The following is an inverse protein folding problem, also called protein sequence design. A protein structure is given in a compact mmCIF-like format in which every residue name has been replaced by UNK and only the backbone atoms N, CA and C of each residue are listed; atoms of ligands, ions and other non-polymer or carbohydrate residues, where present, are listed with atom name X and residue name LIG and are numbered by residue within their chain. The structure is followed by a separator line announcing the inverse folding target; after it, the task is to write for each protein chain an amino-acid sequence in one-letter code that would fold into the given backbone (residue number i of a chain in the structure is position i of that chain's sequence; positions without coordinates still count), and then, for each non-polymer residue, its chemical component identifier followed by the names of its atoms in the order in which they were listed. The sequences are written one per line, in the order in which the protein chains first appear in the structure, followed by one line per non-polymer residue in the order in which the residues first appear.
data_IF_221668013988
#
_entry.id   IF_221668013988
#
_cell.length_a   1.000
_cell.length_b   1.000
_cell.length_c   1.000
_cell.angle_alpha   90.00
_cell.angle_beta   90.00
_cell.angle_gamma   90.00
#
_symmetry.space_group_name_H-M   'P 1'
#
loop_
_entity.id
_entity.type
_entity.pdbx_description
1 polymer ?
#
# COMPACT_ATOMS: atom_id res chain seq x y z
N UNK A 1 -27.44 -17.66 1.61
CA UNK A 1 -26.77 -17.99 1.53
C UNK A 1 -26.11 -18.38 2.58
N UNK A 2 -25.46 -19.20 3.00
CA UNK A 2 -24.86 -19.42 4.52
C UNK A 2 -23.39 -18.81 4.21
N UNK A 3 -23.37 -18.00 5.90
CA UNK A 3 -21.87 -17.51 6.07
C UNK A 3 -20.66 -18.62 5.98
N UNK A 4 -19.66 -17.71 5.64
CA UNK A 4 -18.43 -18.50 4.99
C UNK A 4 -18.02 -19.25 6.44
N UNK A 5 -17.47 -19.93 6.14
CA UNK A 5 -16.84 -20.90 7.51
C UNK A 5 -15.07 -21.15 7.61
N UNK A 6 -14.61 -20.51 6.14
CA UNK A 6 -13.23 -20.85 6.44
C UNK A 6 -13.39 -19.34 5.51
N UNK A 7 -12.06 -18.39 5.46
CA UNK A 7 -11.46 -17.80 4.78
C UNK A 7 -11.53 -18.35 2.97
N UNK A 8 -10.85 -19.82 3.42
CA UNK A 8 -11.25 -20.30 1.56
C UNK A 8 -12.80 -20.54 1.08
N UNK A 9 -13.66 -20.58 1.88
CA UNK A 9 -15.30 -20.37 1.56
C UNK A 9 -15.50 -18.96 1.28
N UNK A 10 -14.87 -18.00 1.99
CA UNK A 10 -15.17 -16.66 1.03
C UNK A 10 -14.75 -16.30 0.11
N UNK A 11 -13.18 -16.94 -0.48
CA UNK A 11 -12.52 -16.29 -1.16
C UNK A 11 -13.09 -17.29 -2.43
N UNK A 12 -14.00 -18.59 -1.95
CA UNK A 12 -14.31 -18.85 -3.46
C UNK A 12 -15.81 -18.77 -3.78
N UNK A 13 -16.50 -17.85 -2.69
CA UNK A 13 -17.69 -16.86 -3.24
C UNK A 13 -17.22 -15.83 -3.95
N UNK A 14 -16.00 -15.11 -4.29
CA UNK A 14 -15.75 -14.27 -5.00
C UNK A 14 -15.63 -14.05 -6.16
N UNK A 15 -16.18 -12.92 -7.00
CA UNK A 15 -16.11 -12.68 -7.91
C UNK A 15 -14.55 -13.08 -9.06
N UNK A 16 -14.68 -12.71 -9.96
CA UNK A 16 -13.29 -12.48 -10.51
C UNK A 16 -12.40 -11.23 -10.80
N UNK A 17 -13.52 -10.46 -10.56
CA UNK A 17 -13.20 -8.90 -10.37
C UNK A 17 -12.18 -8.71 -9.36
N UNK A 18 -12.81 -9.59 -7.93
CA UNK A 18 -12.60 -9.27 -6.87
C UNK A 18 -11.10 -9.82 -6.65
N UNK A 19 -11.06 -11.64 -7.12
CA UNK A 19 -9.39 -12.25 -7.52
C UNK A 19 -8.67 -10.92 -8.04
N UNK A 20 -9.03 -10.44 -8.96
CA UNK A 20 -7.87 -9.64 -9.89
C UNK A 20 -7.99 -9.17 -9.21
N UNK A 21 -8.39 -7.71 -8.28
CA UNK A 21 -7.91 -6.76 -7.44
C UNK A 21 -7.07 -7.57 -6.31
N UNK A 22 -7.13 -8.30 -6.09
CA UNK A 22 -6.74 -9.19 -4.81
C UNK A 22 -5.25 -9.49 -5.44
N UNK A 23 -5.09 -9.46 -6.52
CA UNK A 23 -3.74 -10.18 -6.81
C UNK A 23 -2.90 -9.02 -7.49
N UNK A 24 -3.70 -7.47 -8.03
CA UNK A 24 -3.05 -6.71 -8.58
C UNK A 24 -2.31 -6.20 -7.10
N UNK A 25 -2.60 -6.08 -5.74
CA UNK A 25 -2.67 -5.48 -4.57
C UNK A 25 -1.67 -6.46 -4.21
N UNK A 26 -1.74 -7.88 -4.02
CA UNK A 26 -0.46 -8.74 -3.45
C UNK A 26 -0.38 -9.91 -4.58
N UNK A 27 0.80 -9.00 -5.31
CA UNK A 27 1.33 -9.77 -6.92
C UNK A 27 2.44 -11.40 -6.26
N UNK A 28 2.44 -11.16 -5.15
CA UNK A 28 2.99 -12.24 -4.15
C UNK A 28 2.21 -13.92 -4.08
N UNK A 29 0.72 -13.68 -4.36
CA UNK A 29 -0.41 -14.44 -4.31
C UNK A 29 -0.67 -15.27 -5.64
N UNK A 30 0.70 -14.73 -6.63
CA UNK A 30 0.15 -15.19 -8.34
C UNK A 30 1.42 -16.46 -8.38
N UNK A 31 2.29 -16.26 -7.70
CA UNK A 31 3.55 -16.98 -8.50
C UNK A 31 4.07 -17.88 -7.06
N UNK A 32 3.88 -19.21 -7.19
CA UNK A 32 3.60 -20.12 -8.74
C UNK A 32 1.99 -20.06 -8.22
N UNK A 33 1.41 -20.16 -9.51
CA UNK A 33 -0.26 -19.63 -9.76
C UNK A 33 -1.53 -20.46 -9.13
N UNK A 34 -1.94 -20.22 -7.72
CA UNK A 34 -2.92 -21.08 -7.13
C UNK A 34 -3.73 -21.93 -7.79
N UNK A 35 -3.73 -22.66 -7.39
CA UNK A 35 -5.21 -23.87 -8.07
C UNK A 35 -6.08 -23.78 -7.69
N UNK A 36 -6.66 -23.26 -6.76
CA UNK A 36 -8.24 -23.55 -6.12
C UNK A 36 -7.84 -22.11 -4.78
N UNK A 37 -9.15 -21.72 -3.99
CA UNK A 37 -9.64 -20.95 -3.01
C UNK A 37 -8.48 -21.53 -1.98
N UNK A 38 -8.46 -22.83 -1.71
CA UNK A 38 -7.96 -23.51 -0.39
C UNK A 38 -6.48 -22.91 -0.50
N UNK A 39 -6.16 -23.27 -1.58
CA UNK A 39 -4.00 -23.08 -1.69
C UNK A 39 -3.80 -21.61 -1.52
N UNK A 40 -4.45 -20.62 -2.26
CA UNK A 40 -4.82 -19.25 -2.21
C UNK A 40 -4.69 -18.42 -1.02
N UNK A 41 -6.24 -19.17 -0.05
CA UNK A 41 -6.22 -18.92 1.44
C UNK A 41 -4.90 -19.37 1.96
N UNK A 42 -4.18 -20.02 1.97
CA UNK A 42 -3.24 -20.53 2.82
C UNK A 42 -2.14 -20.50 2.53
N UNK A 43 -1.26 -19.15 1.35
CA UNK A 43 -0.84 -18.61 1.11
C UNK A 43 -1.21 -17.20 0.76
N UNK A 44 -2.51 -16.68 1.37
CA UNK A 44 -2.55 -15.31 2.04
C UNK A 44 -2.59 -15.24 3.37
N UNK A 45 -2.62 -16.02 3.96
CA UNK A 45 -2.48 -16.64 5.94
C UNK A 45 -0.72 -16.93 6.07
N UNK A 46 0.33 -16.86 5.19
CA UNK A 46 1.78 -17.00 5.52
C UNK A 46 1.93 -15.86 5.83
N UNK A 47 3.10 -15.84 7.18
CA UNK A 47 2.70 -14.53 8.01
C UNK A 47 4.07 -13.36 6.65
N UNK A 48 5.16 -14.13 6.08
CA UNK A 48 5.44 -13.40 4.78
C UNK A 48 4.83 -12.45 4.10
N UNK A 49 3.90 -13.00 3.56
CA UNK A 49 2.28 -12.67 2.61
C UNK A 49 1.97 -11.82 3.51
N UNK A 50 1.17 -11.65 4.52
CA UNK A 50 0.94 -10.95 6.04
C UNK A 50 1.48 -9.85 5.82
N UNK A 51 2.75 -9.87 6.45
CA UNK A 51 3.61 -8.69 6.46
C UNK A 51 3.72 -7.65 5.51
N UNK A 52 3.63 -8.30 4.22
CA UNK A 52 3.32 -7.30 2.90
C UNK A 52 1.65 -6.44 2.60
N UNK A 53 0.81 -7.61 2.67
CA UNK A 53 -0.11 -6.82 2.90
C UNK A 53 -0.34 -6.11 3.95
N UNK A 54 0.33 -6.04 5.41
CA UNK A 54 -0.02 -4.76 6.08
C UNK A 54 0.72 -3.27 6.44
N UNK A 55 1.92 -3.88 5.05
CA UNK A 55 2.61 -2.70 4.71
C UNK A 55 1.86 -1.97 3.59
N UNK A 56 0.85 -2.42 2.92
CA UNK A 56 -0.03 -1.70 2.48
C UNK A 56 -1.33 -0.68 3.07
N UNK A 57 -1.13 -1.20 3.98
CA UNK A 57 -2.30 -0.23 5.04
C UNK A 57 -1.67 0.83 5.77
N UNK A 58 -2.81 1.74 5.97
CA UNK A 58 -2.76 2.93 6.40
C UNK A 58 -3.02 3.09 7.85
N UNK A 59 -2.28 3.77 8.78
CA UNK A 59 -2.66 3.63 10.25
C UNK A 59 -3.81 3.82 10.62
N UNK A 60 -4.96 4.20 9.73
CA UNK A 60 -6.67 3.96 9.93
C UNK A 60 -6.87 2.22 9.61
N UNK A 61 -6.67 2.05 9.01
CA UNK A 61 -6.63 0.46 8.49
C UNK A 61 -6.06 -0.66 9.63
N UNK A 62 -4.90 0.31 10.34
CA UNK A 62 -4.38 -0.69 11.06
C UNK A 62 -5.38 -0.68 12.54
N UNK A 63 -5.67 0.43 12.56
CA UNK A 63 -5.99 0.76 13.78
C UNK A 63 -7.63 -0.42 13.68
N UNK A 64 -7.81 -0.14 12.54
CA UNK A 64 -9.39 -0.70 12.60
C UNK A 64 -9.47 -2.57 12.85
N UNK A 65 -8.50 -2.95 12.29
CA UNK A 65 -7.64 -4.16 12.23
C UNK A 65 -7.79 -4.67 13.21
N UNK A 66 -7.26 -3.72 13.94
CA UNK A 66 -6.89 -3.69 15.69
C UNK A 66 -8.00 -4.33 16.45
N UNK A 67 -9.33 -3.29 16.06
CA UNK A 67 -10.39 -3.03 16.79
C UNK A 67 -11.32 -4.46 16.41
N UNK A 68 -11.56 -4.96 15.33
CA UNK A 68 -12.10 -5.88 14.74
C UNK A 68 -10.83 -6.90 16.00
N UNK A 69 -10.27 -7.19 15.80
CA UNK A 69 -9.28 -8.44 15.96
C UNK A 69 -9.59 -8.70 17.83
N UNK A 70 -9.81 -7.37 18.47
CA UNK A 70 -9.83 -7.52 19.99
C UNK A 70 -11.69 -7.85 20.18
N UNK A 71 -12.39 -8.12 19.25
CA UNK A 71 -13.65 -8.04 18.95
C UNK A 71 -14.59 -6.69 19.68
N UNK A 72 -13.95 -5.86 19.54
CA UNK A 72 -14.57 -4.73 20.03
C UNK A 72 -15.38 -3.98 18.77
N UNK A 73 -15.55 -4.15 17.08
CA UNK A 73 -16.08 -4.21 16.38
C UNK A 73 -16.41 -5.61 15.97
N UNK A 74 -17.46 -6.31 15.38
CA UNK A 74 -17.30 -7.33 14.95
C UNK A 74 -18.66 -7.46 13.88
N UNK A 75 -18.94 -6.42 13.63
CA UNK A 75 -20.41 -6.32 12.26
C UNK A 75 -19.53 -5.47 11.31
N UNK A 76 -19.95 -5.33 10.07
CA UNK A 76 -19.53 -4.18 8.98
C UNK A 76 -21.12 -2.76 9.44
N UNK A 77 -22.34 -3.24 10.69
CA UNK A 77 -22.95 -2.39 10.58
C UNK A 77 -22.33 -1.49 11.97
N UNK A 78 -21.50 -1.97 13.14
CA UNK A 78 -20.80 -1.49 13.64
C UNK A 78 -19.47 -0.86 13.56
N UNK A 79 -19.27 -1.38 12.30
CA UNK A 79 -18.21 -0.37 11.81
C UNK A 79 -18.39 0.92 10.94
N UNK A 80 -19.35 1.07 11.05
CA UNK A 80 -20.39 2.08 9.94
C UNK A 80 -20.61 2.97 10.91
N UNK A 81 -21.32 2.54 12.22
CA UNK A 81 -22.02 3.29 13.43
C UNK A 81 -20.62 3.88 13.72
N UNK A 82 -19.47 2.91 13.89
CA UNK A 82 -18.20 4.49 15.21
C UNK A 82 -17.44 4.84 14.18
N UNK A 83 -17.36 4.36 12.89
CA UNK A 83 -16.32 5.16 11.54
C UNK A 83 -16.35 5.91 10.80
N UNK A 84 -18.27 5.64 10.64
CA UNK A 84 -18.95 6.20 8.88
C UNK A 84 -18.26 5.82 8.16
N UNK A 85 -18.03 6.60 6.89
CA UNK A 85 -17.14 6.36 5.30
C UNK A 85 -15.97 6.17 5.93
N UNK A 86 -15.54 6.49 6.56
CA UNK A 86 -13.94 6.21 6.70
C UNK A 86 -13.57 4.84 7.22
N UNK A 87 -14.29 4.15 8.08
CA UNK A 87 -14.17 2.76 8.77
C UNK A 87 -15.14 1.77 7.68
N UNK A 88 -15.78 1.79 6.47
CA UNK A 88 -16.77 1.13 5.17
C UNK A 88 -15.27 1.36 4.51
N UNK A 89 -14.86 2.35 4.32
CA UNK A 89 -13.46 2.67 3.42
C UNK A 89 -12.55 1.24 3.97
N UNK A 90 -12.36 2.02 5.02
CA UNK A 90 -10.74 0.96 5.53
C UNK A 90 -11.84 -0.77 5.33
N UNK A 91 -12.66 -0.55 5.54
CA UNK A 91 -13.28 -2.37 5.68
C UNK A 91 -13.42 -3.01 4.74
N UNK A 92 -13.49 -2.02 3.41
CA UNK A 92 -13.62 -2.91 1.94
C UNK A 92 -12.13 -3.00 1.73
N UNK A 93 -11.18 -2.09 1.98
CA UNK A 93 -9.64 -2.78 1.71
C UNK A 93 -8.74 -3.67 2.68
N UNK A 94 -9.37 -3.54 3.77
CA UNK A 94 -9.22 -5.12 4.83
C UNK A 94 -9.50 -6.56 3.83
N UNK A 95 -11.02 -6.33 3.51
CA UNK A 95 -11.65 -7.55 3.08
C UNK A 95 -10.44 -7.67 1.47
N UNK A 96 -10.75 -6.91 0.71
CA UNK A 96 -9.92 -6.54 -1.01
C UNK A 96 -8.72 -7.29 -1.17
N UNK A 97 -8.15 -7.40 0.45
CA UNK A 97 -6.71 -7.44 0.94
C UNK A 97 -6.96 -9.04 1.43
N UNK A 98 -8.00 -9.80 1.39
CA UNK A 98 -7.55 -11.00 2.42
C UNK A 98 -7.19 -10.85 3.61
N UNK A 99 -7.49 -9.72 4.37
CA UNK A 99 -7.29 -10.05 5.62
C UNK A 99 -7.97 -9.99 6.69
N UNK A 100 -9.46 -9.38 6.84
CA UNK A 100 -10.87 -9.72 7.37
C UNK A 100 -11.94 -10.29 5.80
N UNK A 101 -12.30 -11.11 6.38
CA UNK A 101 -13.55 -11.30 5.87
C UNK A 101 -15.06 -12.36 6.82
N UNK A 102 -15.21 -12.67 6.32
CA UNK A 102 -17.47 -12.81 6.96
C UNK A 102 -18.14 -11.97 6.43
N UNK A 103 -19.49 -11.87 6.52
CA UNK A 103 -21.32 -11.18 5.91
C UNK A 103 -21.24 -10.59 7.05
N UNK A 104 -22.18 -11.40 8.07
CA UNK A 104 -22.55 -10.28 9.30
C UNK A 104 -21.77 -10.11 10.25
N UNK A 105 -21.06 -11.34 10.62
CA UNK A 105 -19.73 -11.15 11.82
C UNK A 105 -18.13 -11.44 10.96
N UNK A 106 -17.64 -10.59 11.32
CA UNK A 106 -16.22 -10.10 10.60
C UNK A 106 -15.08 -11.07 11.35
N UNK A 107 -14.72 -11.53 10.55
CA UNK A 107 -13.13 -12.79 11.10
C UNK A 107 -12.04 -11.75 10.44
N UNK A 108 -11.04 -11.54 11.05
CA UNK A 108 -9.47 -11.30 11.15
C UNK A 108 -8.83 -13.18 10.77
N UNK A 109 -8.04 -13.23 9.72
CA UNK A 109 -7.08 -14.57 9.63
C UNK A 109 -6.39 -14.71 10.55
N UNK A 110 -6.44 -16.10 11.20
CA UNK A 110 -5.46 -16.69 12.25
C UNK A 110 -4.31 -16.17 12.72
N UNK A 111 -3.51 -16.22 11.66
CA UNK A 111 -2.03 -16.05 12.23
C UNK A 111 -2.14 -14.17 12.83
N UNK A 112 -3.18 -13.40 12.13
CA UNK A 112 -3.08 -11.93 12.53
C UNK A 112 -4.02 -12.23 13.78
N UNK A 113 -4.66 -12.95 14.74
CA UNK A 113 -5.11 -13.23 15.75
C UNK A 113 -4.54 -13.56 16.91
N UNK A 114 -3.08 -14.73 16.65
CA UNK A 114 -2.66 -15.13 17.26
C UNK A 114 -1.19 -14.62 17.51
N UNK A 115 -0.49 -14.15 17.19
CA UNK A 115 0.79 -12.78 16.70
C UNK A 115 0.20 -11.83 16.97
N UNK A 116 1.15 -11.27 18.50
CA UNK A 116 1.24 -9.96 18.63
C UNK A 116 1.86 -9.33 17.90
N UNK A 117 1.07 -8.68 16.75
CA UNK A 117 1.97 -8.14 15.42
C UNK A 117 1.88 -6.32 16.36
N UNK A 118 3.19 -5.59 16.44
CA UNK A 118 2.90 -4.23 16.91
C UNK A 118 2.43 -3.55 15.74
N UNK A 119 1.44 -3.28 15.91
CA UNK A 119 0.33 -2.53 15.02
C UNK A 119 0.09 -1.36 15.76
N UNK A 120 -0.12 -0.17 14.79
CA UNK A 120 0.17 1.12 14.92
C UNK A 120 -0.53 1.62 16.37
N UNK A 121 0.29 2.47 16.88
CA UNK A 121 -0.80 3.17 18.65
C UNK A 121 -2.00 3.65 17.77
N UNK A 122 -2.82 4.38 18.57
CA UNK A 122 -4.02 4.61 18.63
C UNK A 122 -3.57 6.13 18.03
N UNK A 123 -4.51 5.66 16.17
CA UNK A 123 -4.57 7.03 15.34
C UNK A 123 -6.16 8.06 16.11
N UNK A 124 -5.43 9.23 16.33
CA UNK A 124 -6.63 10.15 16.34
C UNK A 124 -7.87 10.31 14.98
N UNK A 125 -8.72 9.56 15.28
CA UNK A 125 -9.76 9.81 14.22
C UNK A 125 -10.52 11.16 13.47
N UNK A 126 -9.90 12.15 13.94
CA UNK A 126 -9.76 13.58 13.52
C UNK A 126 -8.76 13.80 12.40
N UNK A 127 -8.84 14.17 11.64
CA UNK A 127 -7.74 14.08 10.55
C UNK A 127 -7.09 15.46 11.17
N UNK A 128 -5.90 15.24 11.31
CA UNK A 128 -4.97 16.28 11.87
C UNK A 128 -5.07 17.80 10.84
N UNK A 129 -5.61 19.27 11.47
CA UNK A 129 -5.69 20.44 11.07
C UNK A 129 -4.53 20.55 10.22
N UNK A 130 -4.40 20.57 8.86
CA UNK A 130 -3.22 21.12 8.26
C UNK A 130 -3.06 22.51 8.71
N UNK A 131 -1.65 23.19 9.26
CA UNK A 131 -1.36 24.41 9.56
C UNK A 131 -1.38 25.30 7.47
N UNK A 132 -1.96 25.72 7.35
CA UNK A 132 -2.38 26.80 5.81
C UNK A 132 -1.59 27.89 6.14
N UNK A 133 -1.03 28.75 5.11
CA UNK A 133 -0.27 29.72 5.22
C UNK A 133 -0.99 30.37 4.31
N UNK A 134 -1.20 31.47 3.91
CA UNK A 134 -1.85 32.29 2.74
C UNK A 134 -0.23 32.85 1.48
N UNK A 135 0.01 32.18 0.69
CA UNK A 135 1.15 32.82 0.21
C UNK A 135 0.25 33.45 -1.68
N UNK A 136 1.58 34.47 -1.91
CA UNK A 136 0.96 35.03 -2.77
C UNK A 136 0.96 33.73 -4.31
N UNK A 137 -0.20 33.50 -5.26
CA UNK A 137 -0.38 32.52 -6.16
C UNK A 137 0.54 33.23 -7.38
N UNK A 138 0.59 33.78 -7.43
CA UNK A 138 1.69 34.70 -8.57
C UNK A 138 3.33 33.70 -8.08
N UNK A 139 3.60 33.88 -7.00
CA UNK A 139 4.90 33.70 -6.44
C UNK A 139 5.39 31.87 -6.23
N UNK A 140 4.00 31.55 -6.21
CA UNK A 140 3.85 30.11 -5.96
C UNK A 140 4.07 29.36 -7.64
N UNK A 141 3.17 30.34 -8.85
CA UNK A 141 3.01 29.70 -9.98
C UNK A 141 4.66 30.04 -10.53
N UNK A 142 5.46 31.50 -10.69
CA UNK A 142 6.81 31.40 -10.97
C UNK A 142 7.82 30.45 -10.45
N UNK A 143 7.82 30.45 -9.00
CA UNK A 143 8.91 29.43 -8.29
C UNK A 143 8.44 27.70 -8.57
N UNK A 144 7.13 27.72 -8.82
CA UNK A 144 6.71 26.24 -9.19
C UNK A 144 6.78 26.02 -10.79
N UNK A 145 6.60 26.98 -11.34
CA UNK A 145 7.32 26.67 -12.99
C UNK A 145 8.60 26.52 -12.84
N UNK A 146 9.84 26.98 -12.45
CA UNK A 146 11.21 26.84 -12.39
C UNK A 146 11.44 25.58 -11.72
N UNK A 147 10.63 25.25 -10.67
CA UNK A 147 11.22 23.99 -10.34
C UNK A 147 10.80 22.99 -11.22
N UNK A 148 9.31 23.09 -11.69
CA UNK A 148 9.18 22.30 -12.56
C UNK A 148 10.12 21.63 -13.83
N UNK A 149 10.63 23.24 -14.20
CA UNK A 149 11.60 23.12 -15.64
C UNK A 149 13.41 22.64 -15.01
N UNK A 150 13.62 22.74 -13.76
CA UNK A 150 14.69 22.29 -13.69
C UNK A 150 14.02 20.52 -13.30
N UNK A 151 13.21 19.84 -12.74
CA UNK A 151 12.83 18.64 -12.52
C UNK A 151 13.33 18.20 -13.49
N UNK A 152 12.09 18.57 -14.76
CA UNK A 152 12.26 18.15 -16.32
C UNK A 152 13.86 17.94 -16.83
N UNK A 153 14.82 18.92 -16.53
CA UNK A 153 15.90 19.08 -17.21
C UNK A 153 16.69 17.74 -16.67
N UNK A 154 16.86 17.64 -15.43
CA UNK A 154 17.57 16.68 -14.68
C UNK A 154 17.05 15.31 -14.61
N UNK A 155 15.44 15.44 -15.14
CA UNK A 155 14.91 13.80 -15.63
C UNK A 155 15.46 13.71 -17.14
N UNK A 156 15.71 14.71 -17.82
CA UNK A 156 16.43 14.22 -19.09
C UNK A 156 18.23 13.81 -18.86
N UNK A 157 18.55 14.76 -17.87
CA UNK A 157 20.19 14.27 -18.11
C UNK A 157 20.51 13.40 -17.30
N UNK A 158 19.53 12.43 -16.55
CA UNK A 158 19.83 11.17 -16.17
C UNK A 158 19.06 9.78 -17.35
N UNK A 159 18.18 9.98 -18.15
CA UNK A 159 18.02 9.36 -19.12
C UNK A 159 18.51 9.19 -19.99
N UNK A 160 18.97 10.30 -20.36
CA UNK A 160 20.69 10.41 -21.57
C UNK A 160 21.39 9.38 -21.00
N UNK A 161 22.19 10.01 -19.66
CA UNK A 161 23.10 9.30 -19.46
C UNK A 161 23.01 7.98 -19.07
N UNK A 162 21.71 7.51 -18.76
CA UNK A 162 21.48 5.71 -18.91
C UNK A 162 20.83 5.33 -19.90
N UNK A 163 20.84 6.15 -20.90
CA UNK A 163 20.33 5.34 -22.06
C UNK A 163 22.08 4.82 -22.76
N UNK A 164 23.14 5.37 -22.37
CA UNK A 164 24.57 4.90 -22.94
C UNK A 164 24.96 3.86 -21.86
N UNK A 165 24.79 4.10 -20.60
CA UNK A 165 25.92 3.27 -19.27
C UNK A 165 24.26 3.27 -18.80
N UNK A 166 23.56 2.35 -18.21
CA UNK A 166 22.39 1.87 -17.46
C UNK A 166 22.86 1.44 -16.14
N UNK A 167 21.97 2.06 -14.92
CA UNK A 167 22.56 1.37 -13.56
C UNK A 167 22.38 -0.47 -13.31
N UNK A 168 23.48 -0.71 -12.63
CA UNK A 168 23.29 -2.38 -12.38
C UNK A 168 21.58 -2.32 -11.37
N UNK A 169 20.86 -2.99 -11.64
CA UNK A 169 19.12 -3.49 -10.49
C UNK A 169 19.99 -4.75 -9.70
N UNK A 170 19.34 -4.16 -8.76
CA UNK A 170 19.58 -5.44 -7.35
C UNK A 170 18.77 -6.71 -8.21
N UNK A 171 19.01 -7.85 -7.74
CA UNK A 171 18.29 -9.21 -8.05
C UNK A 171 17.05 -9.20 -7.41
N UNK A 172 16.94 -8.58 -6.30
CA UNK A 172 15.15 -8.46 -5.67
C UNK A 172 14.94 -6.98 -6.28
N UNK A 173 15.47 -6.49 -7.30
CA UNK A 173 14.53 -4.91 -7.68
C UNK A 173 14.75 -4.00 -6.97
N UNK A 174 15.22 -2.79 -7.97
CA UNK A 174 15.45 -1.67 -7.74
C UNK A 174 17.21 -1.32 -7.59
N UNK A 175 17.60 -0.55 -7.26
CA UNK A 175 18.86 0.63 -7.90
C UNK A 175 19.43 0.23 -6.02
N UNK A 176 21.10 0.02 -6.15
CA UNK A 176 21.85 -0.22 -5.51
C UNK A 176 22.25 1.38 -4.83
N UNK A 177 22.32 1.06 -2.96
CA UNK A 177 22.74 2.68 -2.88
C UNK A 177 24.06 3.35 -3.59
N UNK A 178 25.02 2.68 -4.63
CA UNK A 178 26.03 3.10 -5.24
C UNK A 178 25.21 3.76 -6.56
N UNK A 179 24.42 3.10 -6.85
CA UNK A 179 23.66 3.84 -8.38
C UNK A 179 23.43 4.82 -7.92
N UNK A 180 22.11 4.96 -6.73
CA UNK A 180 22.09 6.10 -6.33
C UNK A 180 22.42 7.58 -5.80
N UNK A 181 23.75 7.40 -5.09
CA UNK A 181 25.08 8.22 -5.38
C UNK A 181 25.24 8.12 -6.31
N UNK A 182 25.83 7.69 -7.75
CA UNK A 182 26.32 7.80 -8.76
C UNK A 182 25.04 8.80 -9.07
N UNK A 183 23.86 8.82 -9.31
CA UNK A 183 22.55 9.52 -10.13
C UNK A 183 22.66 10.76 -9.38
N UNK A 184 22.79 11.03 -8.19
CA UNK A 184 22.76 12.32 -7.04
C UNK A 184 24.07 13.01 -7.32
N UNK A 185 25.01 12.69 -7.79
CA UNK A 185 26.07 13.31 -7.85
C UNK A 185 26.40 13.78 -9.41
N UNK A 186 25.40 12.77 -10.35
CA UNK A 186 25.29 13.33 -11.89
C UNK A 186 24.74 14.69 -12.40
N UNK A 187 23.35 14.57 -11.22
CA UNK A 187 22.56 15.40 -11.38
C UNK A 187 22.70 16.84 -10.31
N UNK A 188 23.40 16.80 -9.53
CA UNK A 188 23.92 17.82 -8.61
C UNK A 188 22.86 17.91 -7.50
N UNK A 189 22.33 16.96 -6.79
CA UNK A 189 21.26 16.89 -5.91
C UNK A 189 21.88 15.99 -4.87
N UNK A 190 20.88 15.98 -3.73
CA UNK A 190 21.44 15.01 -2.51
C UNK A 190 20.15 13.94 -3.16
N UNK A 191 20.79 12.60 -2.34
CA UNK A 191 20.63 11.56 -2.76
C UNK A 191 18.53 11.13 -2.51
N UNK A 192 18.71 11.97 -1.55
CA UNK A 192 16.64 12.26 -1.89
C UNK A 192 15.61 12.69 -3.20
N UNK A 193 16.30 13.67 -3.47
CA UNK A 193 16.52 14.24 -4.26
C UNK A 193 16.50 13.57 -5.70
N UNK A 194 17.50 13.08 -5.77
CA UNK A 194 18.11 12.09 -6.75
C UNK A 194 16.83 10.97 -7.34
N UNK A 195 16.28 10.51 -6.13
CA UNK A 195 15.66 9.15 -5.44
C UNK A 195 14.19 9.33 -5.80
N UNK A 196 13.65 11.31 -5.36
CA UNK A 196 12.57 11.37 -6.14
C UNK A 196 12.25 11.23 -7.56
N UNK A 197 13.11 11.84 -8.15
CA UNK A 197 13.70 11.97 -9.80
C UNK A 197 13.85 10.71 -10.20
N UNK A 198 14.40 9.86 -10.02
CA UNK A 198 14.37 8.44 -10.65
C UNK A 198 12.48 7.68 -10.65
N UNK A 199 12.50 7.96 -9.25
CA UNK A 199 10.84 7.16 -8.78
C UNK A 199 9.77 7.92 -10.14
N UNK A 200 9.73 8.73 -9.84
CA UNK A 200 8.84 10.03 -10.55
C UNK A 200 9.18 9.47 -11.82
N UNK A 201 9.98 9.71 -12.81
CA UNK A 201 10.56 9.14 -14.03
C UNK A 201 9.83 8.12 -14.52
N UNK A 202 10.27 6.63 -13.62
CA UNK A 202 9.90 5.25 -13.68
C UNK A 202 8.55 5.14 -13.97
N UNK A 203 7.29 6.01 -13.21
CA UNK A 203 5.86 5.95 -13.31
C UNK A 203 5.36 7.15 -13.76
N UNK A 204 6.18 7.99 -14.80
CA UNK A 204 5.65 8.93 -16.19
C UNK A 204 5.72 8.03 -17.29
N UNK A 205 5.57 6.17 -17.56
CA UNK A 205 5.21 5.39 -18.36
C UNK A 205 4.34 6.05 -19.14
#
# INVERSE_FOLDING_TARGET
MSEPRSLADALRGWTNEQRLHLFEQRPDLIVPAPRNSAQLASRATTIASLMRALDLLTAWDLQLLKEIRVGTLSTPAEVTQHHGEHGRRSLDRLTSLALVWGGDSLRVVAPLRETDFKMAAAVDPVPPQLATSQIDPTLVARMGGGAAFDFVRRTEVLLDHWSTAPPGVLKAGGLGVRELKNAAALLEVNEHEAALIIEVAGEAR
#
